data_IF_948413281501
#
_entry.id   IF_948413281501
#
_cell.length_a   1.000
_cell.length_b   1.000
_cell.length_c   1.000
_cell.angle_alpha   90.00
_cell.angle_beta   90.00
_cell.angle_gamma   90.00
#
_symmetry.space_group_name_H-M   'P 1'
#
loop_
_entity.id
_entity.type
_entity.pdbx_description
1 polymer ?
#
# COMPACT_ATOMS: atom_id res chain seq x y z
N UNK A 1 -30.26 13.40 11.53
CA UNK A 1 -29.10 13.17 12.36
C UNK A 1 -28.62 11.76 12.36
N UNK A 2 -28.19 11.33 11.40
CA UNK A 2 -28.06 9.58 11.12
C UNK A 2 -26.17 9.69 10.96
N UNK A 3 -25.26 10.38 10.50
CA UNK A 3 -23.88 9.96 10.25
C UNK A 3 -23.16 10.05 10.81
N UNK A 4 -23.21 10.69 11.90
CA UNK A 4 -21.96 10.35 13.37
C UNK A 4 -21.28 9.44 13.38
N UNK A 5 -22.48 8.38 14.07
CA UNK A 5 -21.84 7.18 14.34
C UNK A 5 -21.41 6.23 13.19
N UNK A 6 -21.21 6.19 12.06
CA UNK A 6 -20.70 5.75 10.82
C UNK A 6 -19.08 6.17 10.31
N UNK A 7 -18.07 6.89 10.31
CA UNK A 7 -17.09 7.06 9.90
C UNK A 7 -16.54 6.70 11.12
N UNK A 8 -16.87 7.72 12.51
CA UNK A 8 -16.27 6.97 13.66
C UNK A 8 -16.12 5.66 13.84
N UNK A 9 -17.13 4.57 13.43
CA UNK A 9 -17.01 3.08 13.93
C UNK A 9 -16.65 2.40 12.75
N UNK A 10 -16.47 3.02 11.89
CA UNK A 10 -15.77 2.38 10.74
C UNK A 10 -14.79 1.94 10.91
N UNK A 11 -13.74 3.65 11.24
CA UNK A 11 -12.29 3.84 12.06
C UNK A 11 -11.98 2.62 13.12
N UNK A 12 -12.90 2.50 14.28
CA UNK A 12 -12.98 1.60 15.03
C UNK A 12 -12.38 0.30 14.94
N UNK A 13 -13.20 -0.21 13.74
CA UNK A 13 -13.37 -1.63 13.22
C UNK A 13 -12.35 -2.15 12.83
N UNK A 14 -12.02 -1.24 12.30
CA UNK A 14 -10.51 -0.73 11.47
C UNK A 14 -9.58 -0.80 11.90
N UNK A 15 -9.17 -0.38 13.19
CA UNK A 15 -8.73 -0.12 14.18
C UNK A 15 -8.73 -1.53 14.48
N UNK A 16 -9.16 -1.56 15.20
CA UNK A 16 -9.55 -3.49 15.81
C UNK A 16 -8.71 -4.62 14.87
N UNK A 17 -9.05 -4.48 13.46
CA UNK A 17 -8.29 -4.90 12.56
C UNK A 17 -6.76 -4.99 12.51
N UNK A 18 -6.37 -3.75 12.65
CA UNK A 18 -4.82 -3.57 12.69
C UNK A 18 -4.35 -3.90 13.88
N UNK A 19 -5.04 -4.09 14.89
CA UNK A 19 -4.73 -4.55 16.74
C UNK A 19 -4.74 -6.15 16.57
N UNK A 20 -5.54 -6.68 15.66
CA UNK A 20 -5.43 -7.94 15.88
C UNK A 20 -4.52 -8.55 14.71
N UNK A 21 -3.72 -7.90 13.48
CA UNK A 21 -2.62 -8.23 12.83
C UNK A 21 -1.37 -8.40 13.50
N UNK A 22 -1.24 -6.56 14.40
CA UNK A 22 -0.11 -6.84 15.14
C UNK A 22 -0.22 -7.88 16.00
N UNK A 23 -0.90 -8.26 17.02
CA UNK A 23 -0.89 -9.40 18.10
C UNK A 23 -0.61 -11.20 16.93
N UNK A 24 -1.20 -10.74 16.21
CA UNK A 24 -0.55 -12.19 15.07
C UNK A 24 0.91 -12.00 14.89
N UNK A 25 1.50 -10.90 14.69
CA UNK A 25 2.97 -10.97 13.94
C UNK A 25 3.31 -11.05 15.28
N UNK A 26 3.28 -10.05 16.49
CA UNK A 26 3.84 -10.44 17.71
C UNK A 26 3.54 -12.16 18.26
N UNK A 27 2.75 -13.28 18.10
CA UNK A 27 2.76 -14.47 17.98
C UNK A 27 3.37 -14.96 18.34
N UNK A 28 3.28 -14.90 16.16
CA UNK A 28 4.18 -15.64 15.52
C UNK A 28 5.98 -14.81 15.65
N UNK A 29 6.58 -14.18 16.57
CA UNK A 29 7.97 -13.87 16.86
C UNK A 29 8.56 -12.49 15.74
N UNK A 30 7.24 -11.92 14.46
CA UNK A 30 7.72 -11.48 13.68
C UNK A 30 7.80 -9.86 13.91
N UNK A 31 8.76 -9.41 14.10
CA UNK A 31 8.81 -7.68 14.39
C UNK A 31 7.98 -6.85 13.13
N UNK A 32 6.78 -6.39 13.59
CA UNK A 32 5.80 -6.06 12.79
C UNK A 32 6.47 -4.07 12.51
N UNK A 33 7.11 -3.60 13.02
CA UNK A 33 7.34 -2.52 12.91
C UNK A 33 8.77 -2.60 11.46
N UNK A 34 9.46 -3.79 12.03
CA UNK A 34 10.41 -3.95 10.73
C UNK A 34 9.57 -4.53 9.36
N UNK A 35 8.93 -5.50 9.77
CA UNK A 35 8.17 -5.89 8.57
C UNK A 35 7.51 -4.87 7.80
N UNK A 36 6.79 -4.12 8.23
CA UNK A 36 5.70 -2.37 7.29
C UNK A 36 6.73 -1.85 7.36
N UNK A 37 7.83 -1.43 7.91
CA UNK A 37 8.98 -0.26 6.93
C UNK A 37 9.17 -1.22 5.75
N UNK A 38 9.47 -2.56 5.76
CA UNK A 38 10.47 -2.81 4.91
C UNK A 38 9.03 -3.00 3.27
N UNK A 39 7.82 -3.14 4.03
CA UNK A 39 6.62 -3.42 2.87
C UNK A 39 6.36 -1.68 2.36
N UNK A 40 6.41 -0.14 3.40
CA UNK A 40 6.59 0.39 2.77
C UNK A 40 7.86 1.05 1.84
N UNK A 41 9.32 0.66 2.41
CA UNK A 41 9.78 0.70 1.26
C UNK A 41 9.86 0.25 -0.08
N UNK A 42 9.32 -1.35 -0.13
CA UNK A 42 8.65 -2.20 -1.56
C UNK A 42 7.64 -0.89 -2.60
N UNK A 43 6.60 -0.48 -1.44
CA UNK A 43 5.80 0.45 -1.90
C UNK A 43 6.59 1.37 -3.10
N UNK A 44 7.36 1.83 -2.26
CA UNK A 44 8.15 3.09 -2.49
C UNK A 44 9.24 2.80 -3.96
N UNK A 45 9.68 1.85 -4.03
CA UNK A 45 10.39 1.79 -5.33
C UNK A 45 9.91 1.45 -5.96
N UNK A 46 8.86 0.48 -6.26
CA UNK A 46 7.70 0.50 -7.03
C UNK A 46 7.22 1.29 -7.91
N UNK A 47 6.36 2.77 -6.45
CA UNK A 47 6.17 3.86 -7.28
C UNK A 47 6.89 4.53 -7.59
N UNK A 48 8.33 4.87 -7.22
CA UNK A 48 9.40 5.90 -7.96
C UNK A 48 9.32 5.46 -9.81
N UNK A 49 9.62 3.57 -9.34
CA UNK A 49 9.92 3.42 -10.79
C UNK A 49 8.77 3.67 -11.71
N UNK A 50 7.29 3.86 -11.37
CA UNK A 50 6.34 3.67 -12.42
C UNK A 50 6.19 5.59 -12.71
N UNK A 51 6.44 6.41 -11.48
CA UNK A 51 6.45 7.96 -11.65
C UNK A 51 8.00 8.01 -12.38
N UNK A 52 9.29 7.51 -12.90
CA UNK A 52 10.40 7.73 -13.84
C UNK A 52 9.83 6.52 -15.01
N UNK A 53 9.14 5.77 -15.19
CA UNK A 53 8.65 5.00 -16.32
C UNK A 53 7.43 6.34 -17.03
N UNK A 54 6.32 6.81 -16.49
CA UNK A 54 5.40 7.74 -16.85
C UNK A 54 6.05 8.95 -17.42
N UNK A 55 7.14 9.35 -16.36
CA UNK A 55 8.04 10.85 -16.87
C UNK A 55 8.82 10.86 -18.36
N UNK A 56 9.31 9.46 -18.68
CA UNK A 56 10.05 9.04 -19.96
C UNK A 56 9.02 8.96 -21.08
N UNK A 57 7.64 8.24 -20.47
CA UNK A 57 6.34 8.16 -21.84
C UNK A 57 5.80 9.57 -21.69
N UNK A 58 6.25 10.22 -20.86
CA UNK A 58 5.27 11.98 -21.35
C UNK A 58 3.54 11.50 -20.94
N UNK A 59 3.45 10.47 -19.71
CA UNK A 59 2.30 10.14 -19.15
C UNK A 59 2.10 10.66 -17.68
N UNK A 60 1.10 11.22 -17.40
CA UNK A 60 0.58 11.16 -16.58
C UNK A 60 0.11 10.20 -15.44
N UNK A 61 1.13 9.72 -14.51
CA UNK A 61 0.48 8.59 -13.39
C UNK A 61 -0.84 8.62 -13.29
N UNK A 62 -1.52 9.91 -12.61
CA UNK A 62 -2.80 9.75 -12.07
C UNK A 62 -3.75 10.16 -12.80
N UNK A 63 -3.62 9.93 -14.15
CA UNK A 63 -4.83 9.72 -15.36
C UNK A 63 -4.45 8.29 -15.47
N UNK A 64 -3.87 7.91 -15.10
CA UNK A 64 -4.24 5.97 -16.02
C UNK A 64 -4.80 5.62 -15.01
N UNK A 65 -5.93 4.76 -15.72
CA UNK A 65 -6.62 3.39 -15.05
C UNK A 65 -5.91 2.46 -13.97
N UNK A 66 -6.88 2.12 -12.99
CA UNK A 66 -6.42 0.91 -12.49
C UNK A 66 -5.68 -0.31 -12.91
N UNK A 67 -5.97 -0.59 -14.07
CA UNK A 67 -5.62 -1.89 -15.00
C UNK A 67 -3.87 -1.38 -15.92
N UNK A 68 -3.86 0.11 -16.19
CA UNK A 68 -2.74 0.46 -17.07
C UNK A 68 -1.51 0.47 -15.58
N UNK A 69 -1.93 0.92 -14.51
CA UNK A 69 -0.86 1.29 -13.04
C UNK A 69 -0.56 -0.44 -12.45
N UNK A 70 -1.73 -1.20 -13.10
CA UNK A 70 -1.05 -2.67 -12.16
C UNK A 70 -0.14 -2.93 -13.29
N UNK A 71 -0.35 -2.66 -14.49
CA UNK A 71 0.71 -3.26 -15.45
C UNK A 71 2.29 -2.31 -15.19
N UNK A 72 2.46 -1.35 -14.78
CA UNK A 72 3.76 -1.05 -14.49
C UNK A 72 3.68 -1.52 -12.74
N UNK A 73 2.87 -1.74 -12.11
CA UNK A 73 3.81 -1.76 -11.00
C UNK A 73 4.16 -3.64 -10.97
N UNK A 74 3.36 -4.39 -11.83
CA UNK A 74 4.01 -5.27 -12.68
C UNK A 74 5.41 -5.37 -13.25
N UNK A 75 5.59 -4.78 -13.73
CA UNK A 75 6.79 -4.48 -14.23
C UNK A 75 7.53 -4.27 -13.52
N UNK A 76 7.45 -2.88 -12.62
CA UNK A 76 8.65 -2.62 -11.40
C UNK A 76 8.90 -4.04 -10.90
N UNK A 77 8.10 -4.26 -9.75
CA UNK A 77 8.00 -6.16 -9.29
C UNK A 77 9.13 -6.90 -9.98
N UNK A 78 9.24 -6.95 -11.46
CA UNK A 78 10.33 -7.78 -12.30
C UNK A 78 11.55 -7.31 -12.26
N UNK A 79 11.88 -5.82 -11.92
CA UNK A 79 12.81 -5.05 -11.85
C UNK A 79 13.59 -5.25 -10.53
N UNK A 80 12.68 -5.42 -9.83
CA UNK A 80 13.42 -5.63 -8.12
C UNK A 80 14.55 -7.55 -7.83
N UNK A 81 14.82 -7.64 -9.21
CA UNK A 81 15.42 -9.29 -8.98
C UNK A 81 16.45 -8.98 -8.54
#
# INVERSE_FOLDING_TARGET
FKRAGSQERRAEEFGDLLFTLANIARRLGIDLEAALRQANQRFYRRFTYMEEVCRQRGINLGEMSFDEQNILWEEAKKGEG
#
